data_IF_204627419742
#
_entry.id   IF_204627419742
#
_cell.length_a   1.000
_cell.length_b   1.000
_cell.length_c   1.000
_cell.angle_alpha   90.00
_cell.angle_beta   90.00
_cell.angle_gamma   90.00
#
_symmetry.space_group_name_H-M   'P 1'
#
loop_
_entity.id
_entity.type
_entity.pdbx_description
1 polymer ?
#
# COMPACT_ATOMS: atom_id res chain seq x y z
N UNK A 1 -7.27 -0.40 -3.79
CA UNK A 1 -6.47 0.72 -3.98
C UNK A 1 -6.80 2.10 -4.09
N UNK A 2 -6.01 2.99 -3.59
CA UNK A 2 -6.19 4.11 -3.73
C UNK A 2 -5.79 4.76 -4.54
N UNK A 3 -6.58 5.92 -4.86
CA UNK A 3 -6.05 7.30 -6.11
C UNK A 3 -6.06 8.71 -5.12
N UNK A 4 -4.86 8.77 -4.98
CA UNK A 4 -5.12 10.20 -4.02
C UNK A 4 -5.74 11.56 -4.64
N UNK A 5 -6.72 12.01 -3.99
CA UNK A 5 -6.92 13.47 -4.45
C UNK A 5 -7.22 14.43 -3.49
N UNK A 6 -6.35 15.13 -2.93
CA UNK A 6 -6.58 15.71 -1.62
C UNK A 6 -6.28 17.37 -2.68
N UNK A 7 -7.11 18.67 -2.49
CA UNK A 7 -6.83 19.76 -2.89
C UNK A 7 -6.79 20.68 -1.21
N UNK A 8 -6.22 21.92 -1.55
CA UNK A 8 -6.13 22.74 -0.33
C UNK A 8 -7.21 23.13 0.36
N UNK A 9 -7.24 23.16 1.88
CA UNK A 9 -8.50 23.80 2.34
C UNK A 9 -9.02 24.75 2.11
N UNK A 10 -8.82 25.43 1.30
CA UNK A 10 -9.81 26.77 0.90
C UNK A 10 -10.49 26.73 0.25
N UNK A 11 -11.16 25.41 -0.34
CA UNK A 11 -12.52 25.19 -1.32
C UNK A 11 -13.54 25.79 -0.63
N UNK A 12 -13.98 26.50 -1.36
CA UNK A 12 -15.49 27.61 -1.35
C UNK A 12 -16.40 25.81 -0.64
N UNK A 13 -17.25 26.60 -0.04
CA UNK A 13 -18.21 25.57 0.45
C UNK A 13 -19.09 24.96 -0.57
N UNK A 14 -19.08 25.22 -1.56
CA UNK A 14 -20.22 25.48 -2.63
C UNK A 14 -18.89 24.58 -3.88
N UNK A 15 -19.06 23.27 -4.23
CA UNK A 15 -18.48 22.60 -4.96
C UNK A 15 -18.84 21.68 -5.14
N UNK A 16 -18.33 21.02 -6.78
CA UNK A 16 -18.51 19.75 -7.04
C UNK A 16 -17.65 19.02 -7.13
N UNK A 17 -17.51 17.45 -6.80
CA UNK A 17 -15.95 16.69 -7.16
C UNK A 17 -16.76 15.60 -8.16
N UNK A 18 -15.83 15.64 -9.71
CA UNK A 18 -15.96 14.71 -10.20
C UNK A 18 -14.49 13.97 -10.79
N UNK A 19 -15.33 12.38 -10.63
CA UNK A 19 -13.96 11.46 -10.78
C UNK A 19 -14.67 10.92 -12.71
N UNK A 20 -13.54 11.15 -13.62
CA UNK A 20 -13.27 11.19 -14.99
C UNK A 20 -12.47 9.90 -14.91
N UNK A 21 -12.27 8.31 -15.42
CA UNK A 21 -12.17 7.61 -16.18
C UNK A 21 -11.52 7.71 -17.63
N UNK A 22 -10.69 7.61 -17.87
CA UNK A 22 -9.78 7.49 -19.30
C UNK A 22 -9.44 6.72 -19.82
N UNK A 23 -9.53 5.99 -20.68
CA UNK A 23 -9.29 4.76 -21.43
C UNK A 23 -9.01 4.80 -22.92
N UNK A 24 -8.23 4.55 -23.60
CA UNK A 24 -7.74 4.72 -24.75
C UNK A 24 -8.47 6.37 -25.27
N UNK A 25 -8.34 7.64 -24.83
CA UNK A 25 -8.48 8.96 -24.98
C UNK A 25 -10.10 9.27 -24.95
N UNK A 26 -11.04 8.35 -24.44
CA UNK A 26 -12.36 8.09 -24.26
C UNK A 26 -12.65 8.16 -22.99
N UNK A 27 -12.83 9.97 -22.63
CA UNK A 27 -13.65 10.28 -20.81
C UNK A 27 -15.07 10.08 -20.75
N UNK A 28 -14.83 9.11 -19.69
CA UNK A 28 -16.16 8.85 -19.16
C UNK A 28 -16.27 9.16 -17.45
N UNK A 29 -17.42 9.99 -17.10
CA UNK A 29 -17.76 10.02 -15.91
C UNK A 29 -17.89 9.07 -14.81
N UNK A 30 -17.75 8.87 -14.00
CA UNK A 30 -17.51 7.38 -12.87
C UNK A 30 -18.19 8.02 -12.21
N UNK A 31 -18.06 9.05 -11.34
CA UNK A 31 -18.48 9.67 -10.10
C UNK A 31 -18.57 11.18 -9.76
N UNK A 32 -19.85 11.62 -9.37
CA UNK A 32 -19.87 12.53 -8.90
C UNK A 32 -20.83 12.72 -7.66
N UNK A 33 -19.64 14.15 -6.68
CA UNK A 33 -20.50 14.24 -5.48
C UNK A 33 -20.68 16.07 -5.53
N UNK A 34 -21.95 16.32 -5.23
CA UNK A 34 -22.26 17.58 -4.79
C UNK A 34 -22.30 18.49 -3.08
N UNK A 35 -21.84 18.98 -3.17
CA UNK A 35 -21.01 19.33 -2.05
C UNK A 35 -22.51 19.94 -1.05
N UNK A 36 -23.80 20.70 -1.85
CA UNK A 36 -24.98 20.95 -1.46
C UNK A 36 -25.71 20.18 -0.65
N UNK A 37 -26.06 19.26 -1.38
CA UNK A 37 -26.76 17.99 -2.07
C UNK A 37 -26.41 16.95 -0.51
N UNK A 38 -24.91 16.97 -0.77
CA UNK A 38 -24.53 15.60 -0.24
C UNK A 38 -24.61 14.34 -1.02
N UNK A 39 -25.03 14.33 -2.37
CA UNK A 39 -25.60 12.88 -2.66
C UNK A 39 -24.53 12.88 -3.86
N UNK A 40 -23.94 11.59 -3.56
CA UNK A 40 -22.98 10.89 -4.46
C UNK A 40 -23.75 10.27 -5.86
N UNK A 41 -23.66 9.87 -6.82
CA UNK A 41 -23.82 9.69 -7.91
C UNK A 41 -22.56 9.06 -8.61
N UNK A 42 -22.81 7.24 -8.71
CA UNK A 42 -21.82 6.63 -9.04
C UNK A 42 -22.89 6.25 -11.00
N UNK A 43 -21.80 6.18 -11.56
CA UNK A 43 -22.88 5.41 -13.09
C UNK A 43 -22.74 4.09 -12.86
N UNK A 44 -23.84 3.40 -13.56
CA UNK A 44 -24.08 2.24 -12.78
C UNK A 44 -23.15 1.02 -13.52
N UNK A 45 -21.95 1.10 -14.31
CA UNK A 45 -21.35 -0.22 -14.31
C UNK A 45 -19.85 -0.11 -13.20
N UNK A 46 -19.92 1.48 -12.49
CA UNK A 46 -19.30 1.33 -11.60
C UNK A 46 -19.25 1.34 -10.09
N UNK A 47 -20.67 0.99 -9.62
CA UNK A 47 -21.22 1.31 -8.55
C UNK A 47 -20.76 0.06 -7.24
N UNK A 48 -20.11 -0.86 -7.97
CA UNK A 48 -19.75 -2.22 -6.97
C UNK A 48 -18.16 -1.92 -7.62
N UNK A 49 -17.29 -1.09 -7.92
CA UNK A 49 -16.12 -0.49 -8.36
C UNK A 49 -15.77 0.11 -7.46
N UNK A 50 -16.10 1.03 -7.24
CA UNK A 50 -15.90 2.84 -6.71
C UNK A 50 -16.34 2.75 -4.66
N UNK A 51 -15.31 3.25 -4.58
CA UNK A 51 -16.31 4.03 -2.66
C UNK A 51 -15.36 5.00 -2.44
N UNK A 52 -15.78 5.72 -1.41
CA UNK A 52 -15.09 7.30 -1.32
C UNK A 52 -15.76 7.27 0.26
N UNK A 53 -14.75 8.34 0.97
CA UNK A 53 -15.12 8.54 2.60
C UNK A 53 -15.57 9.92 1.90
N UNK A 54 -16.92 9.46 2.34
CA UNK A 54 -17.69 11.21 2.20
C UNK A 54 -17.67 12.52 3.20
N UNK A 55 -17.42 11.91 4.66
CA UNK A 55 -17.03 12.59 5.50
C UNK A 55 -15.62 13.29 5.21
N UNK A 56 -14.96 13.03 4.24
CA UNK A 56 -13.54 13.84 3.88
C UNK A 56 -13.77 14.68 3.16
N UNK A 57 -14.47 14.57 1.74
CA UNK A 57 -14.83 15.44 1.03
C UNK A 57 -14.60 17.00 1.22
N UNK A 58 -16.27 17.06 2.10
CA UNK A 58 -15.71 18.84 2.71
C UNK A 58 -14.39 18.94 3.43
N UNK A 59 -13.57 18.09 3.20
CA UNK A 59 -12.03 18.62 4.40
C UNK A 59 -10.97 18.76 2.93
N UNK A 60 -11.80 18.63 1.65
CA UNK A 60 -10.88 18.61 0.29
C UNK A 60 -10.45 17.35 0.07
N UNK A 61 -10.26 16.41 0.55
CA UNK A 61 -9.60 15.01 0.46
C UNK A 61 -10.70 14.01 -0.66
N UNK A 62 -11.02 14.39 -2.10
CA UNK A 62 -11.36 13.41 -2.84
C UNK A 62 -11.36 12.04 -3.32
N UNK A 63 -10.38 11.04 -2.34
CA UNK A 63 -9.60 9.91 -2.54
C UNK A 63 -10.51 9.00 -2.92
N UNK A 64 -10.69 8.23 -4.15
CA UNK A 64 -10.64 7.35 -4.61
C UNK A 64 -10.55 5.89 -4.35
N UNK A 65 -11.68 5.40 -3.91
CA UNK A 65 -11.10 3.50 -3.67
C UNK A 65 -11.66 2.73 -4.83
N UNK A 66 -10.14 2.19 -5.46
CA UNK A 66 -11.07 1.05 -6.51
C UNK A 66 -11.32 -0.47 -5.51
N UNK A 67 -12.31 -0.76 -5.81
CA UNK A 67 -12.54 -1.74 -5.22
C UNK A 67 -12.75 -2.92 -6.41
N UNK A 68 -12.78 -4.53 -6.11
CA UNK A 68 -12.70 -5.75 -7.30
C UNK A 68 -12.22 -5.22 -8.48
N UNK A 69 -10.37 -5.10 -8.12
CA UNK A 69 -9.78 -4.66 -8.98
C UNK A 69 -9.26 -6.03 -10.63
N UNK A 70 -9.98 -6.38 -11.60
CA UNK A 70 -10.29 -6.67 -12.51
C UNK A 70 -8.78 -5.74 -13.30
N UNK A 71 -7.79 -6.68 -12.99
CA UNK A 71 -6.74 -6.26 -13.88
C UNK A 71 -5.89 -5.12 -14.87
N UNK A 72 -6.60 -5.48 -16.16
CA UNK A 72 -6.68 -5.13 -17.20
C UNK A 72 -7.93 -4.09 -17.20
N UNK A 73 -8.83 -4.49 -16.37
CA UNK A 73 -10.32 -3.75 -16.78
C UNK A 73 -10.61 -2.41 -15.96
N UNK A 74 -9.57 -1.98 -14.87
CA UNK A 74 -9.54 -0.98 -13.96
C UNK A 74 -8.51 0.17 -14.66
N UNK A 75 -7.74 -0.69 -15.54
CA UNK A 75 -6.13 0.22 -16.27
C UNK A 75 -6.55 1.49 -17.23
N UNK A 76 -6.30 2.43 -16.55
CA UNK A 76 -5.91 3.73 -17.04
C UNK A 76 -5.62 4.79 -16.86
N UNK A 77 -6.34 5.81 -16.59
CA UNK A 77 -6.29 7.43 -16.57
C UNK A 77 -7.31 7.76 -15.82
N UNK A 78 -7.36 7.90 -14.28
CA UNK A 78 -8.19 8.66 -13.48
C UNK A 78 -7.73 10.47 -13.17
N UNK A 79 -8.97 10.94 -13.37
CA UNK A 79 -8.96 12.41 -13.41
C UNK A 79 -10.08 12.53 -12.04
N UNK A 80 -9.50 14.07 -11.11
CA UNK A 80 -10.21 14.18 -10.37
C UNK A 80 -10.62 15.81 -10.70
N UNK A 81 -11.60 16.06 -10.12
CA UNK A 81 -11.71 17.83 -10.39
C UNK A 81 -12.66 18.03 -9.29
N UNK A 82 -12.36 19.43 -8.46
CA UNK A 82 -12.75 19.96 -7.75
C UNK A 82 -13.63 21.53 -8.45
N UNK A 83 -14.53 21.34 -9.07
CA UNK A 83 -15.21 22.60 -9.46
C UNK A 83 -15.99 23.76 -8.71
N UNK A 84 -15.83 24.37 -8.47
CA UNK A 84 -16.67 25.87 -7.87
C UNK A 84 -16.53 26.77 -9.06
N UNK A 85 -17.68 28.08 -8.27
CA UNK A 85 -18.30 29.12 -9.54
C UNK A 85 -16.79 29.33 -10.20
N UNK A 86 -15.53 29.68 -10.04
CA UNK A 86 -14.44 31.04 -9.67
C UNK A 86 -12.93 29.21 -9.88
N UNK A 87 -13.06 28.67 -9.43
CA UNK A 87 -11.79 27.91 -9.75
C UNK A 87 -11.64 26.38 -9.75
N UNK A 88 -11.17 25.69 -10.84
CA UNK A 88 -11.45 24.60 -10.93
C UNK A 88 -10.15 23.50 -10.31
N UNK A 89 -9.55 22.66 -9.68
CA UNK A 89 -9.05 21.90 -9.39
C UNK A 89 -8.95 20.56 -9.80
N UNK A 90 -7.84 20.09 -11.16
CA UNK A 90 -8.09 19.25 -11.73
C UNK A 90 -6.54 18.47 -11.13
N UNK A 91 -6.81 17.08 -10.92
CA UNK A 91 -5.78 16.15 -10.57
C UNK A 91 -5.78 14.78 -11.36
N UNK A 92 -4.68 14.87 -12.26
CA UNK A 92 -4.74 13.20 -13.13
C UNK A 92 -3.55 12.39 -12.46
N UNK A 93 -3.62 10.81 -12.47
CA UNK A 93 -3.05 10.10 -11.59
C UNK A 93 -3.56 8.49 -12.88
N UNK A 94 -2.47 8.17 -13.74
CA UNK A 94 -2.48 6.95 -14.14
C UNK A 94 -2.42 5.91 -13.51
N UNK A 95 -3.19 4.87 -13.62
CA UNK A 95 -3.10 3.33 -12.69
C UNK A 95 -3.34 2.23 -14.41
N UNK A 96 -2.25 1.62 -12.99
CA UNK A 96 -1.52 0.11 -13.35
C UNK A 96 -2.12 -0.92 -12.40
N UNK A 97 -2.66 -1.90 -12.98
CA UNK A 97 -3.19 -2.92 -12.08
C UNK A 97 -2.14 -4.34 -12.04
N UNK A 98 -1.40 -4.80 -11.82
CA UNK A 98 -0.68 -6.19 -12.55
C UNK A 98 -0.97 -7.06 -12.43
N UNK A 99 -1.61 -8.02 -12.84
CA UNK A 99 -2.02 -9.01 -12.60
C UNK A 99 -0.91 -10.03 -11.96
N UNK A 100 -1.10 -10.17 -10.93
CA UNK A 100 -0.07 -11.41 -10.03
C UNK A 100 -0.34 -12.81 -11.08
N UNK A 101 0.28 -13.09 -11.66
CA UNK A 101 0.19 -15.04 -11.92
C UNK A 101 0.26 -15.80 -11.25
N UNK A 102 -0.71 -16.65 -10.69
CA UNK A 102 -0.68 -17.58 -10.06
C UNK A 102 0.59 -18.41 -9.61
N UNK A 103 1.31 -18.14 -8.47
CA UNK A 103 2.52 -18.67 -8.69
C UNK A 103 2.35 -20.84 -8.45
N UNK A 104 2.81 -20.74 -9.01
CA UNK A 104 2.52 -22.29 -9.59
C UNK A 104 2.52 -23.06 -8.13
N UNK A 105 1.16 -23.69 -7.74
CA UNK A 105 1.71 -24.27 -6.67
C UNK A 105 2.28 -25.93 -7.01
N UNK A 106 3.72 -26.04 -6.70
CA UNK A 106 4.42 -26.77 -7.53
C UNK A 106 6.38 -26.89 -7.16
N UNK A 107 6.37 -26.82 -6.11
CA UNK A 107 7.57 -28.02 -5.39
C UNK A 107 7.95 -27.56 -3.85
N UNK A 108 6.56 -28.40 -3.13
CA UNK A 108 7.29 -28.53 -1.77
C UNK A 108 8.56 -29.62 -2.14
N UNK A 109 9.62 -28.47 -2.23
CA UNK A 109 10.68 -28.98 -1.02
C UNK A 109 10.94 -28.98 0.31
N UNK A 110 9.85 -29.81 0.88
CA UNK A 110 9.99 -29.75 2.34
C UNK A 110 11.79 -30.07 2.94
N UNK A 111 12.32 -28.99 3.19
CA UNK A 111 13.82 -28.54 3.93
C UNK A 111 13.09 -27.84 5.14
N UNK A 112 13.19 -28.98 6.12
CA UNK A 112 13.08 -29.03 7.45
C UNK A 112 13.21 -27.98 7.93
N UNK A 113 12.32 -27.38 8.59
CA UNK A 113 12.61 -26.15 10.05
C UNK A 113 13.97 -27.09 11.02
N UNK A 114 14.69 -26.44 11.39
CA UNK A 114 15.35 -26.62 12.45
C UNK A 114 15.65 -25.33 12.72
N UNK A 115 14.11 -25.05 13.91
CA UNK A 115 14.47 -24.71 14.87
C UNK A 115 16.32 -24.78 15.84
N UNK A 116 16.55 -23.95 16.35
CA UNK A 116 18.03 -24.17 17.33
C UNK A 116 19.30 -23.57 16.91
N UNK A 117 19.21 -22.04 16.84
CA UNK A 117 20.14 -21.28 16.59
C UNK A 117 20.67 -20.21 17.79
N UNK A 118 20.62 -21.24 19.11
CA UNK A 118 21.01 -20.73 20.48
C UNK A 118 21.89 -21.72 21.30
N UNK A 119 22.68 -22.53 21.03
CA UNK A 119 23.49 -23.16 22.48
C UNK A 119 24.77 -23.04 22.11
N UNK A 120 25.29 -22.30 21.49
CA UNK A 120 27.32 -22.32 20.84
C UNK A 120 27.50 -20.99 22.16
N UNK A 121 27.49 -20.34 22.74
CA UNK A 121 27.52 -19.44 23.70
C UNK A 121 28.49 -19.99 24.86
N UNK A 122 27.66 -20.95 25.66
CA UNK A 122 28.17 -21.68 26.57
C UNK A 122 29.49 -22.21 26.27
N UNK A 123 29.49 -23.26 25.17
CA UNK A 123 30.31 -23.79 25.08
C UNK A 123 32.00 -23.30 24.18
N UNK A 124 31.87 -22.19 24.14
CA UNK A 124 33.25 -21.23 23.76
C UNK A 124 33.48 -21.01 25.04
N UNK A 125 33.05 -20.82 26.10
CA UNK A 125 33.42 -20.21 27.43
C UNK A 125 34.16 -20.93 27.66
N UNK A 126 33.40 -22.54 28.01
CA UNK A 126 33.87 -23.55 28.80
C UNK A 126 35.41 -24.32 28.24
N UNK A 127 35.59 -23.94 26.48
CA UNK A 127 36.43 -24.38 26.25
C UNK A 127 37.73 -23.46 26.30
N UNK A 128 38.11 -22.10 26.45
CA UNK A 128 38.63 -21.04 26.43
C UNK A 128 38.83 -21.22 28.35
N UNK A 129 38.06 -21.41 28.96
CA UNK A 129 38.83 -21.32 30.73
C UNK A 129 39.35 -22.78 30.44
N UNK A 130 39.12 -23.97 30.37
CA UNK A 130 40.15 -24.84 30.34
C UNK A 130 41.55 -24.73 29.78
N UNK A 131 41.42 -24.06 28.52
CA UNK A 131 42.56 -23.65 27.85
C UNK A 131 43.55 -23.31 29.31
N UNK A 132 43.09 -22.24 29.12
CA UNK A 132 43.91 -20.96 30.13
C UNK A 132 44.28 -21.87 31.22
N UNK A 133 43.44 -22.72 32.11
CA UNK A 133 43.70 -23.74 33.20
C UNK A 133 44.90 -24.29 32.91
N UNK A 134 44.40 -24.94 31.48
CA UNK A 134 45.81 -26.31 31.47
C UNK A 134 47.15 -25.16 31.16
N UNK A 135 47.20 -24.42 30.60
CA UNK A 135 48.81 -23.82 29.79
C UNK A 135 49.35 -22.83 31.44
N UNK A 136 48.04 -22.30 32.36
CA UNK A 136 48.84 -22.03 33.85
C UNK A 136 49.36 -23.41 34.86
N UNK A 137 48.42 -24.39 34.57
CA UNK A 137 49.53 -26.08 35.14
C UNK A 137 50.45 -26.17 34.57
N UNK A 138 50.77 -26.55 33.37
CA UNK A 138 51.95 -26.55 32.20
C UNK A 138 53.01 -25.36 32.98
N UNK A 139 52.51 -23.99 33.02
CA UNK A 139 53.76 -22.99 33.15
C UNK A 139 54.25 -23.42 34.67
N UNK A 140 53.02 -23.44 36.04
CA UNK A 140 53.53 -23.95 37.40
C UNK A 140 54.77 -25.43 37.22
N UNK A 141 54.47 -26.25 36.44
CA UNK A 141 54.87 -27.80 36.40
C UNK A 141 55.87 -27.46 35.70
N UNK A 142 56.64 -26.79 35.09
CA UNK A 142 57.68 -25.82 34.28
C UNK A 142 58.54 -25.64 35.20
N UNK A 143 58.22 -24.37 36.12
CA UNK A 143 58.86 -23.91 37.33
C UNK A 143 59.19 -24.10 38.38
N UNK A 144 59.04 -25.15 38.57
CA UNK A 144 58.91 -25.77 39.70
C UNK A 144 59.75 -27.01 39.55
#
# INVERSE_FOLDING_TARGET
MIIPCIVPRTINPQFTLRWTFIRAGTPENILTYDSQTKQVEISSRWKNQLSMETDRILSGNGSLQLQNLEPSAQNGIYSCEFSTSQVHHLIQSKVFCLSVLPSDPGTHTARSSRHHAFLAVPFVFVSVTLTVVCILCLYTYKVI
#
